data_IF_779721982314
#
_entry.id   IF_779721982314
#
_cell.length_a   1.000
_cell.length_b   1.000
_cell.length_c   1.000
_cell.angle_alpha   90.00
_cell.angle_beta   90.00
_cell.angle_gamma   90.00
#
_symmetry.space_group_name_H-M   'P 1'
#
loop_
_entity.id
_entity.type
_entity.pdbx_description
1 polymer ?
#
# COMPACT_ATOMS: atom_id res chain seq x y z
N UNK A 1 -20.11 16.73 -12.73
CA UNK A 1 -18.67 16.25 -12.62
C UNK A 1 -18.59 15.82 -13.83
N UNK A 2 -18.34 15.94 -15.13
CA UNK A 2 -17.95 15.60 -16.52
C UNK A 2 -16.56 15.01 -16.47
N UNK A 3 -16.28 13.68 -16.03
CA UNK A 3 -15.34 12.91 -16.55
C UNK A 3 -14.68 12.40 -17.62
N UNK A 4 -15.54 13.21 -18.50
CA UNK A 4 -14.57 12.87 -20.29
C UNK A 4 -14.11 13.74 -20.93
N UNK A 5 -13.51 14.64 -20.40
CA UNK A 5 -12.83 15.73 -20.82
C UNK A 5 -11.44 15.62 -19.60
N UNK A 6 -10.92 14.70 -18.81
CA UNK A 6 -9.57 14.47 -18.44
C UNK A 6 -8.50 13.50 -19.03
N UNK A 7 -7.74 13.70 -19.39
CA UNK A 7 -6.39 13.05 -20.52
C UNK A 7 -5.74 12.36 -18.76
N UNK A 8 -6.00 12.58 -17.56
CA UNK A 8 -5.02 12.32 -16.64
C UNK A 8 -6.19 10.80 -15.98
N UNK A 9 -5.07 9.97 -15.52
CA UNK A 9 -6.01 8.62 -15.34
C UNK A 9 -6.65 9.14 -13.86
N UNK A 10 -7.53 8.50 -13.72
CA UNK A 10 -8.76 8.65 -12.53
C UNK A 10 -8.84 6.93 -11.72
N UNK A 11 -8.34 6.97 -10.40
CA UNK A 11 -8.63 5.80 -9.83
C UNK A 11 -9.77 5.61 -9.51
N UNK A 12 -10.09 3.90 -9.74
CA UNK A 12 -11.53 4.31 -9.09
C UNK A 12 -11.53 2.46 -8.45
N UNK A 13 -12.23 2.33 -7.07
CA UNK A 13 -12.20 1.85 -6.49
C UNK A 13 -13.13 0.21 -6.81
N UNK A 14 -12.79 -0.73 -7.10
CA UNK A 14 -13.37 -1.98 -7.48
C UNK A 14 -14.79 -2.01 -6.58
N UNK A 15 -14.34 -2.22 -5.14
CA UNK A 15 -15.12 -3.13 -4.02
C UNK A 15 -16.58 -1.86 -3.83
N UNK A 16 -16.14 -0.16 -4.46
CA UNK A 16 -16.94 0.71 -4.31
C UNK A 16 -18.28 0.52 -5.77
N UNK A 17 -17.95 -0.46 -6.48
CA UNK A 17 -18.23 -0.26 -7.92
C UNK A 17 -19.99 -1.05 -7.53
N UNK A 18 -21.36 -0.72 -7.57
CA UNK A 18 -22.12 -1.34 -7.53
C UNK A 18 -22.61 -2.25 -8.60
N UNK A 19 -22.68 -1.63 -10.09
CA UNK A 19 -22.46 -2.28 -11.18
C UNK A 19 -21.89 -1.53 -12.39
N UNK A 20 -22.02 -2.59 -13.51
CA UNK A 20 -21.08 -1.97 -15.08
C UNK A 20 -21.53 -3.24 -15.78
N UNK A 21 -22.16 -2.00 -16.67
CA UNK A 21 -22.80 -2.20 -17.90
C UNK A 21 -21.56 -1.80 -19.27
N UNK A 22 -21.77 -3.14 -20.43
CA UNK A 22 -20.91 -2.97 -21.57
C UNK A 22 -21.51 -1.93 -22.37
N UNK A 23 -21.14 -1.27 -23.22
CA UNK A 23 -21.74 -0.27 -23.70
C UNK A 23 -21.21 -0.57 -25.39
N UNK A 24 -22.11 -0.34 -26.50
CA UNK A 24 -21.70 -0.42 -27.34
C UNK A 24 -20.86 0.90 -28.30
N UNK A 25 -20.08 1.69 -27.55
CA UNK A 25 -19.18 2.75 -27.71
C UNK A 25 -17.58 2.33 -27.52
N UNK A 26 -16.97 2.12 -28.79
CA UNK A 26 -15.50 1.69 -28.53
C UNK A 26 -14.91 2.81 -26.89
N UNK A 27 -13.64 1.89 -26.48
CA UNK A 27 -13.21 3.17 -25.59
C UNK A 27 -11.83 3.36 -26.24
N UNK A 28 -11.64 4.85 -26.29
CA UNK A 28 -10.42 5.67 -26.77
C UNK A 28 -9.77 5.49 -25.68
N UNK A 29 -8.37 5.00 -26.13
CA UNK A 29 -6.90 5.06 -25.57
C UNK A 29 -6.22 6.22 -25.66
N UNK A 30 -5.97 7.00 -24.77
CA UNK A 30 -4.64 8.72 -24.70
C UNK A 30 -3.93 8.01 -25.52
N UNK A 31 -3.29 9.01 -26.65
CA UNK A 31 -1.87 8.04 -27.48
C UNK A 31 -0.61 8.63 -26.36
N UNK A 32 0.27 7.31 -25.86
CA UNK A 32 1.48 7.15 -25.04
C UNK A 32 0.75 6.81 -23.46
N UNK A 33 -0.49 6.22 -23.40
CA UNK A 33 -0.70 5.61 -22.09
C UNK A 33 0.22 4.47 -21.91
N UNK A 34 0.53 4.01 -20.61
CA UNK A 34 1.43 2.88 -20.25
C UNK A 34 0.40 2.56 -19.34
N UNK A 35 -0.20 1.72 -19.04
CA UNK A 35 -1.11 1.10 -17.94
C UNK A 35 0.32 0.93 -16.68
N UNK A 36 1.30 0.06 -16.77
CA UNK A 36 2.34 -0.64 -16.37
C UNK A 36 3.13 0.00 -16.02
N UNK A 37 3.40 0.97 -16.65
CA UNK A 37 4.03 2.53 -16.36
C UNK A 37 3.53 3.25 -15.20
N UNK A 38 2.18 3.43 -15.94
CA UNK A 38 1.14 4.05 -14.62
C UNK A 38 1.46 3.41 -13.41
N UNK A 39 1.02 2.23 -13.05
CA UNK A 39 1.26 1.16 -11.92
C UNK A 39 2.29 1.43 -11.21
N UNK A 40 3.71 1.66 -12.26
CA UNK A 40 4.41 1.55 -11.35
C UNK A 40 5.02 3.42 -10.78
N UNK A 41 4.50 3.87 -11.34
CA UNK A 41 4.41 5.23 -10.64
C UNK A 41 3.78 5.51 -9.17
N UNK A 42 4.41 6.40 -8.31
CA UNK A 42 3.73 6.75 -7.21
C UNK A 42 2.13 7.26 -7.56
N UNK A 43 2.07 7.81 -8.93
CA UNK A 43 0.38 8.20 -9.25
C UNK A 43 -0.64 7.14 -8.72
N UNK A 44 -0.46 6.06 -8.35
CA UNK A 44 -1.75 5.00 -7.71
C UNK A 44 -1.49 5.46 -6.26
N UNK A 45 -0.61 5.79 -5.38
CA UNK A 45 -0.56 5.79 -4.42
C UNK A 45 0.07 4.72 -3.53
N UNK A 46 0.58 3.39 -4.50
CA UNK A 46 0.26 2.35 -4.36
C UNK A 46 1.14 1.47 -4.49
N UNK A 47 2.10 2.16 -5.38
CA UNK A 47 3.33 1.52 -5.95
C UNK A 47 4.81 2.56 -6.12
N UNK A 48 5.81 2.04 -6.67
CA UNK A 48 6.52 3.13 -6.95
C UNK A 48 7.40 3.53 -6.12
N UNK A 49 7.67 2.81 -4.75
CA UNK A 49 8.35 3.44 -3.68
C UNK A 49 10.20 2.37 -3.68
N UNK A 50 10.84 2.63 -3.44
CA UNK A 50 12.18 1.97 -3.46
C UNK A 50 11.83 1.04 -1.72
N UNK A 51 11.94 -0.53 -2.16
CA UNK A 51 11.86 -1.31 -1.31
C UNK A 51 12.80 -1.18 -0.41
N UNK A 52 12.26 -1.06 0.74
CA UNK A 52 13.20 -0.81 2.26
C UNK A 52 12.59 -1.54 3.55
N UNK A 53 14.08 -2.19 4.12
CA UNK A 53 13.81 -2.81 5.35
C UNK A 53 13.54 -1.71 6.46
N UNK A 54 11.90 -2.46 7.05
CA UNK A 54 11.74 -1.89 8.13
C UNK A 54 11.97 -2.83 9.30
N UNK A 55 12.14 -2.46 10.78
CA UNK A 55 11.71 -3.02 12.17
C UNK A 55 11.06 -2.01 12.85
N UNK A 56 9.64 -2.73 13.25
CA UNK A 56 8.71 -1.80 13.78
C UNK A 56 8.43 -2.81 15.31
N UNK A 57 8.37 -1.53 15.90
CA UNK A 57 7.89 -2.33 17.48
C UNK A 57 6.55 -1.87 17.33
N UNK A 58 5.62 -2.81 18.20
CA UNK A 58 4.29 -2.33 17.88
C UNK A 58 3.44 -3.60 18.92
N UNK A 59 2.61 -3.16 19.38
CA UNK A 59 2.03 -3.63 20.74
C UNK A 59 1.15 -5.10 20.25
N UNK A 60 1.14 -6.47 20.89
CA UNK A 60 0.59 -7.46 20.86
C UNK A 60 -0.50 -7.52 20.35
N UNK A 61 -1.44 -6.49 20.65
CA UNK A 61 -2.76 -6.26 20.59
C UNK A 61 -3.08 -5.89 19.33
N UNK A 62 -2.77 -4.88 18.90
CA UNK A 62 -2.14 -3.81 17.69
C UNK A 62 -1.81 -5.16 16.57
N UNK A 63 -0.35 -5.92 16.88
CA UNK A 63 -0.02 -6.78 15.63
C UNK A 63 -0.80 -7.84 15.19
N UNK A 64 -2.21 -8.16 16.05
CA UNK A 64 -3.30 -8.91 15.74
C UNK A 64 -3.70 -8.36 14.40
N UNK A 65 -3.94 -6.89 13.89
CA UNK A 65 -4.12 -6.57 12.62
C UNK A 65 -3.01 -6.75 11.27
N UNK A 66 -2.08 -6.93 11.80
CA UNK A 66 -0.62 -7.18 10.93
C UNK A 66 -0.92 -8.94 10.25
N UNK A 67 -1.24 -9.76 11.11
CA UNK A 67 -1.44 -11.33 10.57
C UNK A 67 -2.55 -11.47 9.44
N UNK A 68 -3.41 -10.77 9.31
CA UNK A 68 -4.41 -10.72 8.17
C UNK A 68 -3.73 -9.92 7.22
N UNK A 69 -2.58 -9.80 6.77
CA UNK A 69 -2.12 -8.59 6.03
C UNK A 69 -1.19 -9.56 5.05
N UNK A 70 -1.74 -9.97 4.02
CA UNK A 70 -0.49 -11.00 2.87
C UNK A 70 0.92 -10.16 2.88
N UNK A 71 1.41 -9.43 3.72
CA UNK A 71 2.29 -8.88 3.99
C UNK A 71 3.39 -10.11 5.28
N UNK A 72 2.45 -11.00 5.78
CA UNK A 72 2.44 -11.78 7.43
C UNK A 72 3.70 -13.40 6.32
N UNK A 73 3.46 -13.65 5.30
CA UNK A 73 4.10 -14.55 4.22
C UNK A 73 6.00 -14.66 4.61
N UNK A 74 6.35 -13.42 4.27
CA UNK A 74 7.63 -13.22 4.72
C UNK A 74 8.41 -12.69 5.82
N UNK A 75 7.41 -12.42 6.57
CA UNK A 75 7.81 -11.36 7.84
C UNK A 75 7.58 -11.67 9.09
N UNK A 76 8.38 -12.28 9.90
CA UNK A 76 8.10 -13.00 10.95
C UNK A 76 7.65 -11.54 12.26
N UNK A 77 6.79 -11.74 12.61
CA UNK A 77 6.49 -11.01 13.99
C UNK A 77 6.82 -11.96 15.29
N UNK A 78 7.76 -11.28 15.64
CA UNK A 78 9.12 -12.01 16.96
C UNK A 78 8.83 -11.15 18.19
N UNK A 79 8.14 -11.88 19.64
CA UNK A 79 7.98 -11.30 20.88
C UNK A 79 9.74 -10.27 21.15
N UNK A 80 9.00 -9.76 21.75
CA UNK A 80 9.95 -7.93 22.40
C UNK A 80 9.46 -8.04 23.62
N UNK A 81 9.75 -6.97 24.47
CA UNK A 81 9.56 -6.70 26.36
C UNK A 81 7.94 -6.49 26.31
N UNK A 82 7.95 -6.64 27.42
CA UNK A 82 6.45 -6.12 27.86
C UNK A 82 5.01 -5.93 27.19
N UNK A 83 4.80 -6.72 26.32
CA UNK A 83 3.77 -6.82 25.95
C UNK A 83 3.65 -6.29 24.02
N UNK A 84 5.27 -5.86 23.86
CA UNK A 84 5.53 -5.37 22.35
C UNK A 84 5.91 -6.87 21.44
N UNK A 85 5.79 -6.61 20.32
CA UNK A 85 6.13 -7.41 19.23
C UNK A 85 6.90 -6.34 18.42
N UNK A 86 8.38 -7.37 17.37
CA UNK A 86 8.91 -6.76 16.87
C UNK A 86 8.26 -7.23 15.40
N UNK A 87 7.89 -6.42 13.74
CA UNK A 87 7.57 -6.60 12.91
C UNK A 87 9.46 -7.17 12.02
N UNK A 88 10.01 -7.72 11.21
CA UNK A 88 10.96 -7.32 10.65
C UNK A 88 10.62 -7.53 8.86
N UNK A 89 10.35 -6.35 8.33
CA UNK A 89 10.25 -6.98 6.82
C UNK A 89 10.44 -5.73 5.36
N UNK A 90 10.43 -6.14 4.66
CA UNK A 90 10.50 -5.54 3.76
C UNK A 90 9.76 -5.22 2.98
N UNK A 91 9.35 -3.73 2.67
CA UNK A 91 8.08 -3.06 1.87
C UNK A 91 8.63 -1.74 0.94
N UNK A 92 8.12 -1.93 -0.04
CA UNK A 92 7.41 -0.45 -0.82
C UNK A 92 7.78 0.87 -0.02
N UNK A 93 8.59 1.36 -0.13
CA UNK A 93 8.45 3.01 0.89
C UNK A 93 7.64 3.99 0.01
N UNK A 94 6.25 3.68 0.22
CA UNK A 94 5.01 4.46 -0.50
C UNK A 94 4.27 5.14 0.83
N UNK A 95 3.69 6.07 0.58
CA UNK A 95 3.07 6.88 0.81
C UNK A 95 1.62 6.05 2.01
N UNK A 96 0.79 5.44 1.21
CA UNK A 96 0.34 4.39 1.92
C UNK A 96 0.86 3.53 3.25
N UNK A 97 1.58 3.12 3.16
CA UNK A 97 2.62 2.54 4.28
C UNK A 97 2.98 3.25 5.16
N UNK A 98 3.28 4.69 5.11
CA UNK A 98 3.57 5.45 5.78
C UNK A 98 2.06 5.99 6.80
N UNK A 99 1.12 6.42 5.71
CA UNK A 99 -0.01 6.40 6.61
C UNK A 99 -0.85 5.21 7.62
N UNK A 100 -0.28 4.02 7.02
CA UNK A 100 -1.21 3.17 7.60
C UNK A 100 -0.10 3.16 9.24
N UNK A 101 1.24 2.91 9.12
CA UNK A 101 2.11 3.57 10.12
C UNK A 101 1.86 3.91 11.26
N UNK A 102 1.17 5.50 10.54
CA UNK A 102 0.78 6.71 11.65
C UNK A 102 -0.82 6.94 12.24
N UNK A 103 -1.12 5.41 11.27
CA UNK A 103 -2.67 4.56 11.74
C UNK A 103 -2.65 4.23 13.28
N UNK A 104 -1.65 3.70 13.76
CA UNK A 104 -1.28 3.01 14.90
C UNK A 104 -0.84 4.24 16.28
N UNK A 105 -0.65 5.36 15.74
CA UNK A 105 -0.95 6.08 16.73
C UNK A 105 0.60 5.62 17.86
N UNK A 106 0.44 5.89 19.13
CA UNK A 106 1.29 5.52 19.99
C UNK A 106 1.50 3.71 20.57
N UNK A 107 0.81 2.95 18.96
CA UNK A 107 0.85 1.21 19.79
C UNK A 107 1.92 0.90 18.10
N UNK A 108 2.70 1.67 17.95
CA UNK A 108 3.38 1.40 17.31
C UNK A 108 4.60 2.48 16.82
N UNK A 109 5.54 2.03 17.05
CA UNK A 109 7.36 2.91 16.58
C UNK A 109 8.08 2.37 15.66
N UNK A 110 8.70 2.78 14.60
CA UNK A 110 9.66 2.56 14.14
C UNK A 110 11.53 2.52 14.31
N UNK A 111 11.49 1.40 14.37
CA UNK A 111 13.30 0.86 15.58
C UNK A 111 14.17 1.31 14.20
N UNK A 112 14.28 0.92 13.30
CA UNK A 112 15.35 1.05 12.28
C UNK A 112 14.54 0.72 10.58
N UNK A 113 15.26 1.68 9.86
CA UNK A 113 15.19 1.31 7.91
C UNK A 113 16.71 1.23 7.67
N UNK A 114 16.43 0.59 6.40
CA UNK A 114 17.52 0.69 5.56
C UNK A 114 17.10 0.19 4.29
N UNK A 115 18.63 -0.39 2.82
CA UNK A 115 18.19 -0.24 2.07
C UNK A 115 17.95 -1.82 1.84
N UNK A 116 17.32 -2.86 1.03
CA UNK A 116 16.99 -4.13 0.85
C UNK A 116 18.33 -4.52 0.28
N UNK A 117 19.07 -5.84 0.77
CA UNK A 117 19.81 -6.60 0.78
C UNK A 117 20.00 -7.45 -0.86
#
# INVERSE_FOLDING_TARGET
MDLFRYSDPYLLVRHRMKAVEALDVPAVRPAGSDLDAYIASEGMGFGGGEAIRIELLIEADAARYLADIPLASDHPLTPARDGWMCLRATFPYTGQWRWWILGFGDKAGVKKTGAPS
#
